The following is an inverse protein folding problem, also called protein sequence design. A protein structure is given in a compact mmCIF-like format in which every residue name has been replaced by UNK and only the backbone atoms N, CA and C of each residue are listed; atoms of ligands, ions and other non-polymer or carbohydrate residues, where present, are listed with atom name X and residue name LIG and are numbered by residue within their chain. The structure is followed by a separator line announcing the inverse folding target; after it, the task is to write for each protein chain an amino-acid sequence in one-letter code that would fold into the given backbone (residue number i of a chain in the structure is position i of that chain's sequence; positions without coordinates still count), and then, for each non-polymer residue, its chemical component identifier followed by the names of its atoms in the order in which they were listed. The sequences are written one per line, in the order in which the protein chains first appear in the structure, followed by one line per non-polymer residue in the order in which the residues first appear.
data_IF_590252922202
#
_entry.id   IF_590252922202
#
_cell.length_a   1.000
_cell.length_b   1.000
_cell.length_c   1.000
_cell.angle_alpha   90.00
_cell.angle_beta   90.00
_cell.angle_gamma   90.00
#
_symmetry.space_group_name_H-M   'P 1'
#
loop_
_entity.id
_entity.type
_entity.pdbx_description
1 polymer ?
#
# COMPACT_ATOMS: atom_id res chain seq x y z
N UNK A 1 13.80 -19.72 -18.15
CA UNK A 1 13.33 -21.27 -17.67
C UNK A 1 11.91 -20.22 -17.68
N UNK A 2 11.00 -21.44 -18.32
CA UNK A 2 9.62 -21.33 -18.34
C UNK A 2 9.72 -21.88 -16.76
N UNK A 3 7.97 -20.60 -16.15
CA UNK A 3 7.74 -20.69 -15.06
C UNK A 3 6.64 -22.80 -14.55
N UNK A 4 7.09 -23.13 -13.47
CA UNK A 4 6.33 -24.17 -13.13
C UNK A 4 5.80 -24.13 -11.63
N UNK A 5 4.67 -24.82 -11.79
CA UNK A 5 4.33 -25.70 -12.36
C UNK A 5 3.43 -25.71 -13.83
N UNK A 6 3.03 -24.18 -13.61
CA UNK A 6 2.42 -23.09 -14.91
C UNK A 6 2.41 -21.93 -14.73
N UNK A 7 2.39 -21.02 -15.54
CA UNK A 7 2.55 -19.74 -15.71
C UNK A 7 1.32 -19.36 -14.94
N UNK A 8 0.38 -19.51 -14.97
CA UNK A 8 -0.86 -19.12 -14.45
C UNK A 8 -0.92 -19.59 -12.58
N UNK A 9 -0.30 -20.75 -12.12
CA UNK A 9 -0.30 -20.82 -11.02
C UNK A 9 0.90 -20.45 -10.37
N UNK A 10 2.00 -19.66 -11.15
CA UNK A 10 3.16 -19.05 -10.37
C UNK A 10 2.34 -17.33 -10.70
N UNK A 11 1.83 -16.92 -11.76
CA UNK A 11 0.93 -15.57 -11.55
C UNK A 11 -0.10 -15.56 -10.29
N UNK A 12 -1.06 -16.96 -10.16
CA UNK A 12 -2.43 -16.73 -9.09
C UNK A 12 -1.60 -16.51 -7.74
N UNK A 13 -0.01 -16.93 -7.27
CA UNK A 13 0.27 -17.64 -5.96
C UNK A 13 1.17 -15.89 -5.52
N UNK A 14 1.84 -15.39 -6.68
CA UNK A 14 2.09 -13.91 -6.49
C UNK A 14 1.61 -12.97 -6.73
N UNK A 15 0.42 -13.20 -6.94
CA UNK A 15 -0.57 -12.26 -7.32
C UNK A 15 -1.21 -12.24 -5.61
N UNK A 16 -1.72 -13.59 -5.16
CA UNK A 16 -2.07 -13.33 -4.07
C UNK A 16 -1.33 -12.88 -3.02
N UNK A 17 0.22 -12.82 -2.88
CA UNK A 17 1.00 -12.36 -1.85
C UNK A 17 0.83 -10.83 -2.39
N UNK A 18 0.86 -10.21 -3.45
CA UNK A 18 0.86 -9.20 -3.86
C UNK A 18 -0.64 -8.06 -3.22
N UNK A 19 -1.68 -9.17 -3.17
CA UNK A 19 -3.08 -8.65 -2.74
C UNK A 19 -2.70 -8.25 -0.91
N UNK A 20 -2.29 -9.41 -0.30
CA UNK A 20 -2.28 -9.22 1.38
C UNK A 20 -1.04 -8.05 1.19
N UNK A 21 0.34 -7.47 0.63
CA UNK A 21 1.26 -6.34 0.74
C UNK A 21 0.24 -5.55 0.44
N UNK A 22 -0.46 -5.44 -0.84
CA UNK A 22 -0.96 -4.10 -1.21
C UNK A 22 -2.10 -4.01 -0.35
N UNK A 23 -3.13 -4.16 0.28
CA UNK A 23 -4.21 -4.26 1.63
C UNK A 23 -3.16 -3.82 2.82
N UNK A 24 -1.68 -4.09 3.30
CA UNK A 24 -1.51 -3.86 4.25
C UNK A 24 -0.57 -2.40 4.69
N UNK A 25 0.15 -2.07 3.10
CA UNK A 25 0.15 -0.81 2.97
C UNK A 25 -0.85 0.31 2.74
N UNK A 26 -1.47 -0.47 1.69
CA UNK A 26 -3.17 0.66 1.74
C UNK A 26 -4.03 0.09 1.54
N UNK A 27 -4.39 0.08 3.16
CA UNK A 27 -5.54 -0.38 3.77
C UNK A 27 -7.08 0.60 3.14
N UNK A 28 -6.78 1.74 2.81
CA UNK A 28 -7.82 2.89 2.07
C UNK A 28 -7.80 2.28 0.53
N UNK A 29 -7.27 1.67 0.24
CA UNK A 29 -7.75 1.51 -1.29
C UNK A 29 -8.25 0.30 -1.82
N UNK A 30 -8.71 0.29 -3.12
CA UNK A 30 -9.67 -0.99 -3.55
C UNK A 30 -8.58 -1.80 -4.51
N UNK A 31 -9.05 -2.79 -4.70
CA UNK A 31 -8.58 -3.70 -5.90
C UNK A 31 -9.90 -4.54 -6.42
N UNK A 32 -9.36 -4.04 -8.26
CA UNK A 32 -10.54 -5.29 -8.81
C UNK A 32 -9.89 -6.46 -9.85
N UNK A 33 -10.56 -7.71 -10.03
CA UNK A 33 -9.13 -8.65 -10.68
C UNK A 33 -10.55 -8.73 -12.21
N UNK A 34 -10.01 -8.61 -13.07
CA UNK A 34 -9.89 -9.41 -14.57
C UNK A 34 -9.26 -10.28 -15.06
N UNK A 35 -10.03 -10.89 -16.21
CA UNK A 35 -9.04 -12.13 -16.60
C UNK A 35 -9.10 -11.52 -18.67
N UNK A 36 -8.32 -11.42 -19.18
CA UNK A 36 -8.45 -11.76 -20.30
C UNK A 36 -8.21 -13.20 -20.70
N UNK A 37 -9.10 -13.52 -21.46
CA UNK A 37 -9.15 -15.02 -22.44
C UNK A 37 -10.45 -15.41 -23.51
N UNK A 38 -9.87 -16.03 -24.57
CA UNK A 38 -10.54 -16.30 -25.68
C UNK A 38 -11.59 -15.23 -26.08
N UNK A 39 -10.42 -14.45 -26.50
CA UNK A 39 -10.35 -12.91 -27.07
C UNK A 39 -10.95 -11.71 -26.30
N UNK A 40 -11.72 -11.99 -25.11
CA UNK A 40 -12.87 -11.14 -24.22
C UNK A 40 -11.98 -11.06 -23.05
N UNK A 41 -12.36 -9.98 -22.28
CA UNK A 41 -12.03 -9.14 -20.67
C UNK A 41 -13.52 -9.79 -20.47
N UNK A 42 -13.07 -10.56 -18.60
CA UNK A 42 -14.23 -10.82 -17.85
C UNK A 42 -13.61 -10.38 -16.47
N UNK A 43 -14.65 -9.99 -16.18
CA UNK A 43 -14.47 -9.26 -14.85
C UNK A 43 -14.60 -10.35 -13.53
N UNK A 44 -13.75 -10.62 -12.85
CA UNK A 44 -13.80 -11.78 -12.16
C UNK A 44 -14.08 -11.08 -10.50
N UNK A 45 -13.81 -9.73 -10.16
CA UNK A 45 -14.27 -9.42 -8.72
C UNK A 45 -14.43 -7.72 -8.89
N UNK A 46 -15.50 -7.32 -8.34
CA UNK A 46 -15.76 -5.85 -8.15
C UNK A 46 -14.64 -4.99 -7.48
N UNK A 47 -14.31 -3.83 -7.45
CA UNK A 47 -13.64 -2.93 -7.42
C UNK A 47 -13.94 -3.28 -5.46
N UNK A 48 -13.21 -3.57 -4.52
CA UNK A 48 -13.52 -3.71 -2.88
C UNK A 48 -12.50 -3.93 -2.13
N UNK A 49 -12.32 -3.49 -1.21
CA UNK A 49 -11.45 -3.94 0.30
C UNK A 49 -11.28 -4.68 0.56
N UNK A 50 -11.60 -6.07 -0.05
CA UNK A 50 -11.45 -7.49 1.25
C UNK A 50 -10.48 -8.36 0.25
N UNK A 51 -9.37 -8.91 0.83
CA UNK A 51 -8.55 -9.22 0.41
C UNK A 51 -9.08 -10.70 0.27
N UNK A 52 -9.67 -11.59 1.10
CA UNK A 52 -10.18 -13.30 1.14
C UNK A 52 -10.94 -13.42 -0.07
N UNK A 53 -11.84 -11.88 -0.40
CA UNK A 53 -12.74 -12.36 -1.85
C UNK A 53 -12.15 -12.09 -2.92
N UNK A 54 -10.86 -11.29 -3.05
CA UNK A 54 -10.48 -11.44 -4.33
C UNK A 54 -9.46 -12.76 -4.53
N UNK A 55 -8.57 -13.37 -3.56
CA UNK A 55 -8.06 -14.17 -3.29
C UNK A 55 -8.79 -15.50 -3.86
N UNK A 56 -10.35 -15.83 -3.61
CA UNK A 56 -11.04 -16.97 -3.28
C UNK A 56 -11.07 -17.41 -5.15
N UNK A 57 -11.60 -15.94 -5.45
CA UNK A 57 -11.99 -15.36 -7.24
C UNK A 57 -11.12 -16.50 -7.70
N UNK A 58 -9.34 -15.55 -7.58
CA UNK A 58 -8.49 -15.88 -8.19
C UNK A 58 -8.35 -17.32 -8.15
N UNK A 59 -7.85 -17.88 -7.22
CA UNK A 59 -8.25 -19.42 -6.70
C UNK A 59 -8.80 -20.38 -7.41
N UNK A 60 -10.57 -19.81 -7.65
CA UNK A 60 -11.25 -20.50 -8.54
C UNK A 60 -11.27 -20.19 -9.80
N UNK A 61 -10.18 -19.24 -10.10
CA UNK A 61 -10.01 -19.56 -11.71
C UNK A 61 -8.72 -18.84 -12.36
N UNK A 62 -8.25 -20.61 -12.58
CA UNK A 62 -6.66 -20.63 -12.75
C UNK A 62 -6.57 -21.21 -13.91
N UNK A 63 -7.63 -21.30 -14.68
CA UNK A 63 -7.89 -21.64 -16.27
C UNK A 63 -7.23 -20.59 -17.36
N UNK A 64 -6.51 -20.65 -17.90
CA UNK A 64 -6.01 -19.73 -19.62
C UNK A 64 -6.62 -21.11 -20.32
N UNK A 65 -6.79 -19.81 -21.35
CA UNK A 65 -7.15 -20.33 -23.13
C UNK A 65 -7.05 -19.26 -23.94
N UNK A 66 -7.90 -19.42 -25.06
CA UNK A 66 -7.63 -18.79 -26.04
C UNK A 66 -6.55 -17.37 -26.05
N UNK A 67 -7.01 -16.24 -27.10
CA UNK A 67 -5.93 -15.56 -27.40
C UNK A 67 -6.31 -14.11 -26.11
N UNK A 68 -5.63 -13.30 -26.17
CA UNK A 68 -5.73 -11.83 -25.35
C UNK A 68 -5.98 -11.12 -26.14
N UNK A 69 -6.92 -10.20 -25.28
CA UNK A 69 -7.51 -8.80 -26.32
C UNK A 69 -7.01 -7.56 -25.63
N UNK A 70 -6.11 -6.77 -25.48
CA UNK A 70 -5.91 -5.88 -24.86
C UNK A 70 -7.38 -4.50 -24.40
N UNK A 71 -7.51 -4.69 -26.11
CA UNK A 71 -8.70 -3.54 -26.39
C UNK A 71 -9.56 -3.78 -25.19
N UNK A 72 -10.31 -4.77 -25.60
CA UNK A 72 -11.73 -5.11 -24.24
C UNK A 72 -11.34 -5.28 -22.71
N UNK A 73 -10.09 -5.50 -22.34
CA UNK A 73 -9.40 -4.87 -20.88
C UNK A 73 -9.20 -3.87 -20.98
N UNK A 74 -8.99 -2.65 -21.50
CA UNK A 74 -8.49 -1.68 -21.48
C UNK A 74 -10.07 -0.84 -21.37
N UNK A 75 -11.03 -1.57 -22.09
CA UNK A 75 -12.36 -0.69 -22.15
C UNK A 75 -13.21 -1.12 -21.11
N UNK A 76 -13.19 -2.65 -20.79
CA UNK A 76 -13.77 -2.84 -18.92
C UNK A 76 -13.16 -2.19 -18.03
N UNK A 77 -11.67 -1.84 -18.16
CA UNK A 77 -10.86 -0.98 -17.28
C UNK A 77 -11.21 0.35 -16.81
N UNK A 78 -11.84 0.87 -18.28
CA UNK A 78 -12.33 2.51 -18.45
C UNK A 78 -13.51 2.51 -17.85
N UNK A 79 -14.47 1.29 -18.31
CA UNK A 79 -15.87 1.56 -17.26
C UNK A 79 -16.14 1.39 -16.27
N UNK A 80 -14.63 0.48 -15.34
CA UNK A 80 -15.03 0.27 -13.87
C UNK A 80 -14.42 1.63 -13.23
N UNK A 81 -13.16 2.31 -13.84
CA UNK A 81 -12.46 3.28 -12.76
C UNK A 81 -12.89 4.86 -13.56
N UNK A 82 -14.05 4.97 -14.11
CA UNK A 82 -14.86 6.21 -14.66
C UNK A 82 -15.67 6.54 -13.46
N UNK A 83 -16.03 5.54 -12.98
CA UNK A 83 -17.07 5.56 -11.34
C UNK A 83 -16.55 6.21 -10.08
N UNK A 84 -15.05 6.41 -10.16
CA UNK A 84 -14.03 6.57 -9.10
C UNK A 84 -13.90 8.41 -9.55
N UNK A 85 -13.73 8.84 -8.19
CA UNK A 85 -13.63 10.08 -8.15
C UNK A 85 -12.64 11.12 -9.25
N UNK A 86 -12.76 12.13 -9.05
CA UNK A 86 -11.24 12.78 -10.27
C UNK A 86 -10.18 13.03 -8.34
N UNK A 87 -10.59 12.88 -7.61
CA UNK A 87 -9.17 12.71 -6.51
C UNK A 87 -8.78 11.47 -5.86
N UNK A 88 -9.25 10.05 -6.91
CA UNK A 88 -8.67 8.64 -6.74
C UNK A 88 -7.93 8.84 -7.61
N UNK A 89 -6.94 8.14 -7.66
CA UNK A 89 -5.90 7.46 -8.33
C UNK A 89 -6.34 6.32 -9.23
N UNK A 90 -6.15 6.30 -10.24
CA UNK A 90 -7.03 5.05 -10.83
C UNK A 90 -5.54 4.54 -11.63
N UNK A 91 -5.29 3.37 -11.38
CA UNK A 91 -3.96 2.46 -11.55
C UNK A 91 -4.66 1.09 -11.88
N UNK A 92 -4.12 0.87 -13.46
CA UNK A 92 -3.93 -0.80 -14.07
C UNK A 92 -2.81 -1.47 -13.44
N UNK A 93 -2.98 -2.55 -13.54
CA UNK A 93 -1.48 -3.68 -13.46
C UNK A 93 -2.06 -4.53 -14.34
N UNK A 94 -1.15 -5.02 -15.74
CA UNK A 94 -1.94 -5.71 -16.61
C UNK A 94 -0.50 -6.57 -16.54
N UNK A 95 -1.00 -7.90 -16.04
CA UNK A 95 0.05 -8.93 -16.54
C UNK A 95 0.17 -10.13 -17.62
N UNK A 96 0.91 -9.71 -18.46
CA UNK A 96 1.05 -10.09 -19.98
C UNK A 96 1.73 -11.27 -20.10
N UNK A 97 1.27 -12.42 -20.54
CA UNK A 97 1.90 -13.84 -21.02
C UNK A 97 2.06 -13.71 -22.71
N UNK A 98 1.14 -12.84 -22.98
CA UNK A 98 0.66 -13.51 -24.38
C UNK A 98 1.92 -12.38 -25.34
N UNK A 99 2.02 -13.15 -26.19
CA UNK A 99 3.53 -12.20 -27.36
C UNK A 99 2.31 -11.28 -28.66
N UNK A 100 1.05 -11.58 -28.61
CA UNK A 100 0.60 -10.52 -29.46
C UNK A 100 -0.89 -10.28 -28.68
N UNK A 101 -1.25 -9.04 -28.97
CA UNK A 101 -2.92 -9.36 -28.89
C UNK A 101 -3.72 -9.32 -30.45
N UNK A 102 -5.36 -10.10 -29.92
CA UNK A 102 -6.20 -9.99 -30.83
C UNK A 102 -7.14 -8.66 -30.58
N UNK A 103 -7.21 -8.32 -30.92
CA UNK A 103 -8.35 -6.54 -30.78
C UNK A 103 -8.98 -6.54 -31.97
N UNK A 104 -10.68 -6.22 -31.92
CA UNK A 104 -11.57 -5.89 -33.04
C UNK A 104 -11.24 -5.03 -33.55
N UNK A 105 -10.72 -3.72 -32.86
CA UNK A 105 -10.34 -2.37 -33.86
C UNK A 105 -9.12 -2.04 -33.24
N UNK A 106 -8.73 -0.47 -33.55
CA UNK A 106 -7.29 -0.01 -33.15
C UNK A 106 -7.68 -0.18 -31.61
N UNK A 107 -6.69 -0.46 -31.31
CA UNK A 107 -6.12 -0.20 -29.49
C UNK A 107 -5.95 0.99 -29.18
N UNK A 108 -5.02 1.80 -30.00
CA UNK A 108 -4.65 3.37 -29.76
C UNK A 108 -5.53 3.95 -29.84
N UNK A 109 -6.88 3.87 -29.76
CA UNK A 109 -8.02 4.36 -29.57
C UNK A 109 -8.21 4.29 -28.25
N UNK A 110 -8.31 2.96 -27.67
CA UNK A 110 -8.65 2.95 -26.16
C UNK A 110 -7.86 3.11 -25.30
N UNK A 111 -6.26 3.58 -25.66
CA UNK A 111 -4.90 3.92 -25.03
C UNK A 111 -5.17 5.23 -24.97
N UNK A 112 -5.47 6.25 -26.12
CA UNK A 112 -5.88 8.07 -26.10
C UNK A 112 -7.22 8.04 -24.71
N UNK A 113 -8.25 7.60 -24.78
CA UNK A 113 -9.57 7.22 -23.97
C UNK A 113 -8.84 7.24 -22.46
N UNK A 114 -7.93 5.86 -22.29
CA UNK A 114 -7.29 5.64 -20.75
C UNK A 114 -6.48 6.94 -20.37
N UNK A 115 -5.84 7.70 -21.30
CA UNK A 115 -4.87 9.16 -21.04
C UNK A 115 -5.78 9.94 -20.58
N UNK A 116 -7.17 10.28 -21.39
CA UNK A 116 -7.81 11.21 -21.37
C UNK A 116 -8.36 11.21 -19.96
N UNK A 117 -8.90 10.33 -19.39
CA UNK A 117 -9.62 9.32 -18.09
C UNK A 117 -8.29 9.48 -17.48
N UNK A 118 -7.28 10.20 -16.92
CA UNK A 118 -6.23 9.53 -16.58
C UNK A 118 -5.49 8.61 -15.94
N UNK A 119 -5.73 7.62 -16.25
CA UNK A 119 -5.94 6.01 -15.77
C UNK A 119 -4.14 5.39 -16.22
N UNK A 120 -3.93 5.80 -15.62
CA UNK A 120 -1.79 4.85 -15.23
C UNK A 120 -2.11 3.12 -15.37
N UNK A 121 -1.28 3.14 -16.48
CA UNK A 121 -1.19 1.82 -16.95
C UNK A 121 0.10 0.97 -16.63
N UNK A 122 0.63 -0.01 -16.24
CA UNK A 122 1.54 -0.48 -15.71
C UNK A 122 1.54 -1.75 -16.63
N UNK A 123 2.29 -2.26 -16.92
CA UNK A 123 2.35 -3.57 -17.41
C UNK A 123 3.90 -4.51 -16.86
N UNK A 124 3.52 -5.73 -16.28
CA UNK A 124 4.53 -6.82 -15.62
C UNK A 124 4.58 -8.20 -16.97
N UNK A 125 5.45 -8.01 -17.96
CA UNK A 125 5.57 -9.11 -19.13
C UNK A 125 6.24 -10.41 -18.50
N UNK A 126 5.89 -11.49 -18.62
CA UNK A 126 6.72 -12.74 -18.43
C UNK A 126 7.37 -13.28 -19.55
N UNK A 127 7.74 -12.67 -20.77
CA UNK A 127 8.57 -13.77 -21.87
C UNK A 127 8.93 -12.11 -22.82
N UNK A 128 8.43 -11.82 -23.48
CA UNK A 128 8.87 -10.69 -24.21
C UNK A 128 8.53 -9.08 -24.25
N UNK A 129 8.59 -8.01 -24.37
CA UNK A 129 8.49 -6.82 -24.73
C UNK A 129 7.70 -6.84 -25.98
N UNK A 130 6.43 -6.15 -25.50
CA UNK A 130 5.84 -5.63 -26.96
C UNK A 130 5.38 -4.40 -26.99
N UNK A 131 6.07 -4.20 -27.95
CA UNK A 131 5.92 -2.81 -28.80
C UNK A 131 4.51 -1.89 -28.07
N UNK A 132 3.46 -2.65 -28.49
CA UNK A 132 2.10 -1.71 -28.11
C UNK A 132 1.75 -1.57 -26.67
N UNK A 133 2.32 -2.90 -25.69
CA UNK A 133 2.21 -2.48 -24.20
C UNK A 133 3.35 -1.38 -23.58
N UNK A 134 4.49 -1.22 -24.22
CA UNK A 134 5.62 -0.26 -24.18
C UNK A 134 4.75 0.81 -23.94
N UNK A 135 4.10 1.27 -25.76
CA UNK A 135 3.76 2.42 -25.55
C UNK A 135 2.60 2.98 -25.21
N UNK A 136 1.58 2.29 -24.66
CA UNK A 136 0.53 2.17 -23.34
C UNK A 136 0.96 2.55 -21.89
N UNK A 137 2.10 2.27 -21.56
CA UNK A 137 2.78 2.56 -20.88
C UNK A 137 3.47 4.05 -20.79
N UNK A 138 3.81 4.42 -21.56
CA UNK A 138 4.71 5.39 -22.25
C UNK A 138 3.42 6.48 -22.01
N UNK A 139 2.54 6.10 -22.74
CA UNK A 139 1.22 7.58 -22.84
C UNK A 139 0.23 7.65 -21.62
N UNK A 140 0.36 6.83 -20.52
CA UNK A 140 -0.48 6.34 -19.34
C UNK A 140 0.68 7.06 -18.10
N UNK A 141 1.83 7.32 -18.82
CA UNK A 141 2.73 7.34 -17.31
C UNK A 141 2.80 5.80 -16.39
N UNK A 142 2.41 4.94 -16.93
CA UNK A 142 3.01 3.72 -16.10
C UNK A 142 4.80 2.95 -16.47
N UNK A 143 4.64 2.11 -15.94
CA UNK A 143 5.97 1.24 -16.55
C UNK A 143 6.07 -0.36 -16.67
N UNK A 144 6.75 -0.35 -18.33
CA UNK A 144 6.56 -2.12 -18.66
C UNK A 144 8.24 -2.39 -17.99
N UNK A 145 7.51 -3.76 -17.33
CA UNK A 145 9.07 -4.55 -16.77
C UNK A 145 8.72 -5.82 -17.79
N UNK A 146 9.82 -6.77 -17.28
CA UNK A 146 9.44 -7.76 -18.04
C UNK A 146 10.53 -8.86 -17.13
N UNK A 147 10.06 -9.93 -16.68
CA UNK A 147 10.29 -11.05 -15.56
C UNK A 147 11.45 -11.92 -16.39
N UNK A 148 12.20 -12.39 -15.31
CA UNK A 148 13.73 -13.14 -15.66
C UNK A 148 13.03 -14.39 -15.36
N UNK A 149 12.50 -14.62 -13.94
CA UNK A 149 12.24 -16.01 -13.10
C UNK A 149 11.04 -15.46 -12.04
N UNK A 150 10.73 -16.63 -12.07
CA UNK A 150 9.29 -16.40 -10.54
C UNK A 150 9.89 -15.71 -9.30
N UNK A 151 10.81 -15.19 -8.99
CA UNK A 151 11.52 -14.04 -7.98
C UNK A 151 11.19 -13.05 -8.27
N UNK A 152 11.71 -12.82 -9.90
CA UNK A 152 11.48 -11.57 -10.20
C UNK A 152 10.43 -11.21 -10.61
N UNK A 153 9.75 -11.89 -10.83
CA UNK A 153 8.01 -11.89 -11.11
C UNK A 153 7.52 -11.10 -10.14
N UNK A 154 7.83 -11.74 -8.76
CA UNK A 154 6.97 -11.60 -7.82
C UNK A 154 7.49 -9.99 -6.98
N UNK A 155 8.40 -9.80 -7.25
CA UNK A 155 9.52 -9.23 -6.75
C UNK A 155 8.87 -7.58 -8.10
N UNK A 156 9.05 -7.79 -9.08
CA UNK A 156 8.25 -6.39 -9.87
C UNK A 156 6.74 -6.23 -10.00
N UNK A 157 5.89 -7.37 -9.26
CA UNK A 157 5.02 -6.94 -8.53
C UNK A 157 4.45 -6.65 -7.56
N UNK A 158 5.40 -7.00 -6.56
CA UNK A 158 5.09 -6.24 -5.25
C UNK A 158 5.87 -4.93 -5.18
N UNK A 159 6.83 -4.42 -6.28
CA UNK A 159 7.03 -3.02 -6.68
C UNK A 159 5.81 -1.97 -6.90
N UNK A 160 4.94 -2.49 -7.21
CA UNK A 160 3.52 -1.86 -6.74
C UNK A 160 2.59 -1.47 -6.25
N UNK A 161 3.25 -2.66 -5.14
CA UNK A 161 2.27 -2.59 -3.56
C UNK A 161 2.46 -0.95 -3.48
N UNK A 162 3.71 -0.23 -2.66
CA UNK A 162 3.19 1.36 -2.58
C UNK A 162 3.03 1.91 -3.54
N UNK A 163 1.89 3.13 -3.02
CA UNK A 163 1.46 4.26 -3.80
C UNK A 163 2.20 4.95 -4.48
N UNK A 164 2.26 5.20 -5.81
CA UNK A 164 3.64 5.61 -6.55
C UNK A 164 3.24 7.10 -5.77
N UNK A 165 4.21 8.18 -6.23
CA UNK A 165 4.42 9.23 -6.17
C UNK A 165 3.19 9.87 -6.81
N UNK A 166 2.29 10.94 -6.06
CA UNK A 166 1.58 11.48 -7.02
C UNK A 166 2.12 12.80 -8.07
N UNK A 167 1.88 12.94 -9.23
CA UNK A 167 2.34 14.19 -10.12
C UNK A 167 1.83 14.72 -9.36
N UNK A 168 2.54 16.16 -9.10
CA UNK A 168 1.64 17.31 -8.77
C UNK A 168 0.61 18.25 -9.18
N UNK A 169 0.42 17.80 -10.61
CA UNK A 169 -0.53 18.53 -11.46
C UNK A 169 -2.03 17.71 -11.11
N UNK A 170 -2.08 16.74 -10.50
CA UNK A 170 -3.27 16.10 -10.54
C UNK A 170 -3.43 15.79 -9.13
N UNK A 171 -2.83 16.36 -8.19
CA UNK A 171 -3.25 15.92 -6.99
C UNK A 171 -3.86 17.00 -6.26
N UNK A 172 -5.39 16.93 -6.25
CA UNK A 172 -6.36 18.17 -6.23
C UNK A 172 -6.70 17.69 -4.62
N UNK A 173 -6.13 18.21 -3.94
CA UNK A 173 -6.63 18.03 -2.71
C UNK A 173 -8.63 17.97 -2.21
N UNK A 174 -9.03 16.68 -1.42
CA UNK A 174 -10.31 16.86 -1.72
C UNK A 174 -10.69 16.41 -0.31
N UNK A 175 -11.46 17.20 0.71
CA UNK A 175 -11.81 16.79 1.88
C UNK A 175 -12.96 15.22 1.70
N UNK A 176 -12.44 13.99 2.52
CA UNK A 176 -12.95 12.86 2.08
C UNK A 176 -14.09 12.86 3.50
N UNK A 177 -15.01 12.55 3.50
CA UNK A 177 -15.92 12.49 4.96
C UNK A 177 -15.67 10.73 5.34
N UNK A 178 -15.05 10.46 6.58
CA UNK A 178 -14.94 9.34 6.80
C UNK A 178 -15.55 9.13 8.29
N UNK A 179 -16.10 7.65 8.64
CA UNK A 179 -16.51 7.37 9.84
C UNK A 179 -15.66 6.36 10.66
N UNK A 180 -15.66 6.35 12.10
CA UNK A 180 -14.65 5.82 12.92
C UNK A 180 -16.10 4.52 13.52
N UNK A 181 -15.90 3.59 13.38
CA UNK A 181 -17.24 2.99 13.79
C UNK A 181 -17.00 2.42 14.82
N UNK A 182 -17.80 2.39 16.08
CA UNK A 182 -17.39 1.76 17.02
C UNK A 182 -17.57 -0.15 17.16
N UNK A 183 -16.41 -0.73 17.61
CA UNK A 183 -17.03 -2.24 17.94
C UNK A 183 -18.05 -2.48 18.82
N UNK A 184 -18.68 -3.24 18.37
CA UNK A 184 -19.66 -4.06 19.35
C UNK A 184 -19.46 -4.99 20.23
N UNK A 185 -19.80 -5.48 20.92
CA UNK A 185 -19.47 -6.44 22.43
C UNK A 185 -19.59 -7.84 22.00
N UNK A 186 -18.64 -8.54 22.46
CA UNK A 186 -18.65 -9.80 21.73
C UNK A 186 -19.95 -10.62 22.32
N UNK A 187 -20.74 -11.65 21.72
CA UNK A 187 -22.17 -12.17 22.27
C UNK A 187 -23.39 -11.87 21.54
N UNK A 188 -23.68 -10.64 21.23
CA UNK A 188 -24.55 -10.12 20.12
C UNK A 188 -24.71 -10.36 18.90
N UNK A 189 -25.78 -11.50 18.61
CA UNK A 189 -26.28 -11.95 17.27
C UNK A 189 -26.58 -10.61 16.32
N UNK A 190 -26.22 -10.10 15.09
CA UNK A 190 -26.69 -8.63 14.58
C UNK A 190 -26.61 -9.13 13.59
N UNK A 191 -27.38 -8.99 12.34
CA UNK A 191 -27.62 -9.32 10.94
C UNK A 191 -26.54 -8.05 10.20
N UNK A 192 -25.42 -8.74 9.20
CA UNK A 192 -24.82 -7.62 8.55
C UNK A 192 -25.65 -6.69 7.19
N UNK A 193 -25.12 -5.90 7.40
CA UNK A 193 -26.38 -5.30 6.08
C UNK A 193 -25.43 -5.43 5.17
N UNK A 194 -24.41 -5.89 5.27
CA UNK A 194 -23.60 -6.46 4.25
C UNK A 194 -23.75 -7.56 3.37
N UNK A 195 -23.55 -8.36 4.12
CA UNK A 195 -23.99 -10.46 3.73
C UNK A 195 -25.78 -10.53 3.57
N UNK A 196 -26.31 -10.16 4.60
CA UNK A 196 -27.89 -10.17 5.39
C UNK A 196 -27.85 -11.78 6.10
N UNK A 197 -26.34 -11.74 6.21
CA UNK A 197 -26.59 -13.17 7.41
C UNK A 197 -26.53 -12.61 8.54
N UNK A 198 -26.56 -13.47 9.71
CA UNK A 198 -26.81 -13.45 11.25
C UNK A 198 -24.92 -13.79 11.43
N UNK A 199 -24.25 -12.62 11.93
CA UNK A 199 -22.80 -12.88 12.37
C UNK A 199 -22.79 -13.00 13.95
N UNK A 200 -22.36 -13.99 14.54
CA UNK A 200 -22.73 -14.21 16.14
C UNK A 200 -20.77 -13.58 16.47
N UNK A 201 -20.82 -12.13 17.30
CA UNK A 201 -19.34 -11.68 17.46
C UNK A 201 -18.97 -11.17 16.82
N UNK A 202 -18.15 -9.58 17.46
CA UNK A 202 -17.51 -8.79 16.13
C UNK A 202 -18.47 -8.01 15.02
N UNK A 203 -18.69 -6.81 15.55
CA UNK A 203 -18.99 -6.11 14.10
C UNK A 203 -19.10 -4.33 14.50
N UNK A 204 -18.93 -3.73 13.59
CA UNK A 204 -18.82 -2.50 13.19
C UNK A 204 -20.07 -1.37 13.43
N UNK A 205 -19.95 -0.23 14.11
CA UNK A 205 -21.49 0.57 14.05
C UNK A 205 -21.38 1.48 13.59
N UNK A 206 -21.87 1.82 12.30
CA UNK A 206 -21.57 2.84 11.51
C UNK A 206 -21.99 3.92 12.41
N UNK A 207 -21.19 5.51 12.47
CA UNK A 207 -21.30 6.40 13.45
C UNK A 207 -22.42 7.35 12.77
N UNK A 208 -23.24 7.24 11.24
CA UNK A 208 -23.90 8.38 10.67
C UNK A 208 -25.67 7.22 10.93
N UNK A 209 -25.85 5.96 9.94
CA UNK A 209 -26.98 5.47 10.11
C UNK A 209 -26.91 4.56 11.05
N UNK A 210 -26.21 3.85 11.62
CA UNK A 210 -26.18 2.62 12.74
C UNK A 210 -26.30 1.18 11.91
N UNK A 211 -26.11 1.54 11.00
CA UNK A 211 -25.67 0.19 10.69
C UNK A 211 -24.87 -0.61 10.90
N UNK A 212 -24.91 -1.76 10.66
CA UNK A 212 -23.78 -2.75 11.06
C UNK A 212 -23.11 -3.40 9.65
N UNK A 213 -21.24 -3.18 10.00
CA UNK A 213 -20.82 -3.44 9.07
C UNK A 213 -19.76 -5.02 10.10
N UNK A 214 -19.75 -6.08 8.77
CA UNK A 214 -18.57 -7.27 9.52
C UNK A 214 -17.20 -6.41 9.99
N UNK A 215 -17.15 -5.78 8.90
CA UNK A 215 -15.31 -5.40 8.51
C UNK A 215 -14.79 -4.67 7.96
N UNK A 216 -13.82 -3.96 8.65
CA UNK A 216 -13.00 -2.46 8.02
C UNK A 216 -11.42 -2.91 7.52
N UNK A 217 -11.59 -2.14 6.34
CA UNK A 217 -12.36 -0.64 5.97
C UNK A 217 -13.04 -1.20 5.04
N UNK A 218 -14.65 -0.35 5.06
CA UNK A 218 -15.72 -0.93 4.05
C UNK A 218 -16.50 0.38 3.74
N UNK A 219 -17.44 0.60 2.71
CA UNK A 219 -18.31 1.15 2.50
C UNK A 219 -19.99 0.97 2.81
N UNK A 220 -19.97 2.07 4.08
CA UNK A 220 -21.61 1.43 4.55
C UNK A 220 -22.45 1.58 2.94
N UNK A 221 -23.15 0.04 3.48
CA UNK A 221 -24.38 -0.21 2.06
C UNK A 221 -25.73 0.85 2.48
N UNK A 222 -25.54 1.45 3.90
CA UNK A 222 -27.02 2.43 4.06
C UNK A 222 -26.71 3.71 3.49
N UNK A 223 -25.23 4.40 3.52
CA UNK A 223 -25.27 5.97 3.57
C UNK A 223 -24.12 6.51 3.05
N UNK A 224 -23.67 5.31 2.14
CA UNK A 224 -22.14 5.72 1.24
C UNK A 224 -21.09 6.32 2.45
N UNK A 225 -21.19 6.54 3.72
CA UNK A 225 -19.97 6.51 4.35
C UNK A 225 -18.75 5.66 4.58
N UNK A 226 -17.43 5.72 3.93
CA UNK A 226 -16.55 5.07 4.23
C UNK A 226 -15.85 4.92 5.90
N UNK A 227 -16.21 3.86 6.05
CA UNK A 227 -15.82 3.07 7.54
C UNK A 227 -14.31 2.45 7.29
N UNK A 228 -13.58 3.35 8.81
CA UNK A 228 -11.95 2.77 8.49
C UNK A 228 -11.88 3.01 10.33
N UNK A 229 -10.84 2.15 10.50
CA UNK A 229 -10.09 1.88 11.82
C UNK A 229 -9.37 3.30 11.97
N UNK A 230 -9.19 3.76 13.57
CA UNK A 230 -7.72 4.75 13.18
C UNK A 230 -6.34 4.20 13.12
N UNK A 231 -5.98 2.37 13.04
CA UNK A 231 -4.87 2.16 12.79
C UNK A 231 -4.89 1.87 11.20
N UNK A 232 -5.67 1.79 10.66
CA UNK A 232 -5.48 1.61 9.21
C UNK A 232 -5.11 2.98 8.37
N UNK A 233 -5.58 4.47 8.96
CA UNK A 233 -5.34 5.57 8.68
C UNK A 233 -4.17 5.62 9.20
N UNK A 234 -3.33 5.23 10.28
CA UNK A 234 -2.07 5.30 11.00
C UNK A 234 -1.12 4.38 9.87
N UNK A 235 -1.69 3.29 9.20
CA UNK A 235 -0.55 2.75 8.30
C UNK A 235 -0.20 3.22 7.27
N UNK A 236 -1.15 4.65 6.56
CA UNK A 236 -1.41 4.77 5.33
C UNK A 236 -0.37 5.95 5.98
N UNK A 237 -0.27 6.85 7.27
CA UNK A 237 1.12 7.51 7.26
C UNK A 237 2.27 7.48 7.29
N UNK A 238 2.88 5.92 7.22
CA UNK A 238 3.94 5.66 7.27
C UNK A 238 5.13 6.17 5.74
N UNK A 239 3.82 6.03 4.83
CA UNK A 239 4.35 6.72 3.54
C UNK A 239 4.46 7.98 3.21
N UNK A 240 3.62 8.30 4.25
CA UNK A 240 3.77 9.88 3.68
C UNK A 240 4.71 10.95 5.24
N UNK A 241 5.11 10.17 6.00
CA UNK A 241 6.69 11.03 6.24
C UNK A 241 7.80 9.43 7.22
N UNK A 242 8.30 9.14 5.62
CA UNK A 242 9.27 8.28 5.57
C UNK A 242 10.13 8.40 6.84
N UNK A 243 10.55 7.30 7.45
CA UNK A 243 11.76 7.73 8.34
C UNK A 243 13.41 8.24 7.53
N UNK A 244 13.84 8.70 7.56
CA UNK A 244 15.42 9.67 6.99
C UNK A 244 16.02 8.30 6.89
N UNK A 245 16.89 7.61 6.14
CA UNK A 245 17.70 6.60 5.83
C UNK A 245 18.89 7.23 6.84
N UNK A 246 19.35 5.91 7.70
CA UNK A 246 20.05 6.53 8.78
C UNK A 246 21.49 6.42 8.31
N UNK A 247 22.35 7.51 8.68
CA UNK A 247 23.48 7.92 8.14
C UNK A 247 24.45 6.67 8.92
N UNK A 248 25.30 6.04 7.49
CA UNK A 248 26.81 5.03 7.69
C UNK A 248 27.82 6.07 7.99
N UNK A 249 27.64 6.75 9.38
CA UNK A 249 28.78 7.57 10.21
C UNK A 249 30.01 6.46 10.12
N UNK A 250 31.27 6.16 9.58
CA UNK A 250 32.15 6.27 10.20
C UNK A 250 33.40 6.38 9.00
N UNK A 251 32.73 6.77 7.93
CA UNK A 251 34.37 6.82 6.86
C UNK A 251 35.18 7.88 7.12
N UNK A 252 34.64 9.65 8.40
CA UNK A 252 35.54 10.33 8.34
C UNK A 252 35.33 10.75 9.57
N UNK A 253 35.33 10.02 10.79
CA UNK A 253 35.86 10.79 11.24
C UNK A 253 37.43 10.28 12.66
N UNK A 254 37.80 11.46 13.18
CA UNK A 254 39.30 11.43 13.54
C UNK A 254 39.10 10.21 14.70
N UNK A 255 40.18 9.63 14.96
CA UNK A 255 40.59 8.87 15.73
C UNK A 255 39.91 8.66 17.33
N UNK A 256 39.98 10.31 17.65
CA UNK A 256 39.69 10.59 18.62
C UNK A 256 38.51 10.88 19.70
N UNK A 257 37.47 10.84 18.37
CA UNK A 257 35.85 10.97 18.32
C UNK A 257 35.65 9.42 18.65
N UNK A 258 36.36 8.07 18.49
CA UNK A 258 35.76 6.87 18.55
C UNK A 258 35.43 6.14 19.56
N UNK A 259 36.06 7.05 21.05
CA UNK A 259 36.15 6.75 22.42
C UNK A 259 34.82 7.02 23.05
N UNK A 260 34.28 7.94 22.76
CA UNK A 260 32.93 8.11 23.29
C UNK A 260 31.73 7.78 22.45
N UNK A 261 31.59 7.03 21.98
CA UNK A 261 30.12 6.12 21.01
C UNK A 261 29.81 5.17 21.65
N UNK A 262 28.52 4.71 21.52
CA UNK A 262 27.35 4.08 22.74
C UNK A 262 28.53 2.78 21.84
N UNK A 263 28.60 1.86 22.55
CA UNK A 263 29.09 0.42 22.98
C UNK A 263 27.97 -0.20 22.42
N UNK A 264 26.79 -0.14 22.12
CA UNK A 264 25.24 -0.91 22.85
C UNK A 264 24.08 -0.01 21.13
N UNK A 265 23.65 -1.15 20.78
CA UNK A 265 22.40 -0.64 19.88
C UNK A 265 21.27 0.36 21.10
N UNK A 266 20.94 1.17 20.54
CA UNK A 266 19.41 1.67 21.36
C UNK A 266 18.32 1.09 21.21
N UNK A 267 18.36 -0.06 20.13
CA UNK A 267 16.82 -0.64 19.91
C UNK A 267 17.02 -1.74 20.59
N UNK A 268 18.13 -2.57 20.29
CA UNK A 268 17.95 -4.24 20.84
C UNK A 268 19.28 -4.03 22.16
N UNK A 269 20.01 -3.04 22.11
CA UNK A 269 21.00 -3.29 22.86
C UNK A 269 21.90 -4.29 23.28
N UNK A 270 22.48 -4.80 21.68
CA UNK A 270 23.55 -5.93 21.37
C UNK A 270 24.46 -4.88 21.39
N UNK A 271 25.76 -5.46 21.65
CA UNK A 271 27.24 -4.62 21.13
C UNK A 271 27.57 -4.64 19.85
N UNK A 272 27.60 -3.03 19.67
CA UNK A 272 27.84 -2.80 18.47
C UNK A 272 29.40 -2.85 18.38
N UNK A 273 30.08 -3.57 16.59
CA UNK A 273 30.82 -3.70 16.21
C UNK A 273 31.74 -2.70 16.23
N UNK A 274 32.82 -2.78 17.06
CA UNK A 274 34.25 -1.93 16.97
C UNK A 274 34.53 -1.75 15.64
N UNK A 275 35.39 -0.27 15.33
CA UNK A 275 35.76 -0.41 13.98
C UNK A 275 37.34 -0.76 13.60
N UNK A 276 38.21 -1.79 14.74
CA UNK A 276 39.22 -2.56 14.80
C UNK A 276 39.47 -3.86 14.49
N UNK A 277 38.03 -4.30 14.47
CA UNK A 277 37.60 -6.00 14.43
C UNK A 277 36.21 -6.71 14.00
N UNK A 278 36.54 -6.74 12.66
CA UNK A 278 34.89 -7.15 11.76
C UNK A 278 34.38 -5.98 11.01
N UNK A 279 34.29 -6.19 9.92
CA UNK A 279 33.04 -5.22 8.93
C UNK A 279 31.97 -5.43 9.32
N UNK A 280 32.00 -4.51 11.01
CA UNK A 280 30.26 -4.39 11.28
C UNK A 280 29.92 -3.13 11.05
N UNK A 281 29.10 -2.85 10.11
CA UNK A 281 28.17 -1.36 9.67
C UNK A 281 27.56 -0.42 11.21
N UNK A 282 27.46 0.12 11.45
CA UNK A 282 26.78 0.68 12.55
C UNK A 282 26.16 2.37 11.68
N UNK A 283 24.96 2.26 11.94
CA UNK A 283 24.27 3.20 11.77
C UNK A 283 23.80 4.43 12.47
N UNK A 284 23.32 5.54 12.33
CA UNK A 284 23.28 6.53 13.21
C UNK A 284 21.63 7.50 12.75
N UNK A 285 20.67 7.58 13.41
CA UNK A 285 19.34 8.61 12.82
C UNK A 285 20.31 9.85 13.21
N UNK A 286 19.82 10.53 11.95
CA UNK A 286 19.83 11.93 11.74
C UNK A 286 20.05 13.15 12.82
N UNK A 287 18.13 12.69 13.23
CA UNK A 287 17.49 13.40 14.11
C UNK A 287 17.80 13.27 15.53
N UNK A 288 18.11 12.14 15.87
CA UNK A 288 18.02 11.86 17.29
C UNK A 288 19.50 11.53 18.12
N UNK A 289 20.22 11.15 16.85
CA UNK A 289 21.65 10.95 16.80
C UNK A 289 22.16 9.89 17.27
N UNK A 290 20.92 9.25 17.71
CA UNK A 290 21.34 7.49 18.55
C UNK A 290 21.56 6.57 17.52
N UNK A 291 22.82 5.40 17.89
CA UNK A 291 23.08 4.80 17.22
C UNK A 291 22.19 3.37 16.91
N UNK A 292 22.22 2.51 16.11
CA UNK A 292 21.53 1.45 15.81
C UNK A 292 22.23 0.59 15.10
N UNK A 293 21.98 -1.21 15.30
CA UNK A 293 22.83 -2.02 14.39
C UNK A 293 21.84 -2.31 12.88
N UNK A 294 22.63 -2.59 12.16
CA UNK A 294 21.65 -2.86 10.53
C UNK A 294 20.57 -3.99 11.06
N UNK A 295 20.61 -5.23 11.53
CA UNK A 295 18.94 -5.38 11.79
C UNK A 295 18.21 -4.64 12.49
N UNK A 296 18.04 -3.66 13.42
CA UNK A 296 17.39 -2.46 13.93
C UNK A 296 17.07 -1.68 12.77
N UNK A 297 17.88 -1.18 11.81
CA UNK A 297 17.99 -0.34 11.00
C UNK A 297 17.15 -0.41 9.93
N UNK A 298 16.97 -2.03 9.56
CA UNK A 298 16.18 -3.25 8.54
C UNK A 298 14.70 -2.78 9.55
N UNK A 299 14.97 -3.36 10.28
CA UNK A 299 13.18 -3.43 11.15
C UNK A 299 12.48 -1.99 11.62
N UNK A 300 13.60 -0.99 11.84
CA UNK A 300 12.71 0.29 11.82
C UNK A 300 12.27 1.05 10.47
N UNK A 301 12.69 0.70 9.34
CA UNK A 301 12.77 0.94 7.96
C UNK A 301 11.47 0.16 7.38
N UNK A 302 11.67 -1.07 7.72
CA UNK A 302 10.40 -1.90 7.04
C UNK A 302 9.31 -2.04 7.76
N UNK A 303 9.40 -2.44 8.72
CA UNK A 303 8.50 -2.59 10.15
C UNK A 303 7.66 -1.40 10.50
N UNK A 304 8.66 -1.12 12.04
CA UNK A 304 8.31 -0.22 12.96
C UNK A 304 7.99 1.33 12.63
N UNK A 305 8.80 1.79 11.29
CA UNK A 305 8.19 3.09 10.52
C UNK A 305 8.22 4.18 11.44
N UNK A 306 9.39 3.97 12.74
CA UNK A 306 9.19 5.09 13.80
C UNK A 306 10.72 4.72 14.50
N UNK A 307 11.23 5.79 14.74
CA UNK A 307 12.53 5.92 15.49
C UNK A 307 12.28 5.73 16.62
N UNK A 308 12.91 4.51 17.76
CA UNK A 308 12.48 4.68 18.79
C UNK A 308 13.14 5.81 19.66
N UNK A 309 14.63 6.29 19.51
CA UNK A 309 14.95 7.31 19.60
C UNK A 309 14.54 8.62 19.25
N UNK A 310 13.94 8.90 18.71
CA UNK A 310 12.93 10.47 18.53
C UNK A 310 12.15 10.18 19.15
N UNK A 311 11.38 9.13 19.76
CA UNK A 311 9.86 8.86 19.88
C UNK A 311 10.05 9.35 21.56
N UNK A 312 11.64 8.64 22.03
CA UNK A 312 11.71 8.34 23.59
C UNK A 312 12.32 10.14 23.84
N UNK A 313 13.03 10.92 23.00
CA UNK A 313 13.36 12.26 22.73
C UNK A 313 12.74 13.28 22.93
N UNK A 314 10.80 12.84 22.29
CA UNK A 314 9.76 13.96 22.20
C UNK A 314 9.58 14.06 23.65
N UNK A 315 9.33 13.07 24.43
CA UNK A 315 8.77 13.00 25.41
C UNK A 315 9.83 14.60 26.38
N UNK A 316 10.56 14.03 26.63
CA UNK A 316 12.13 15.11 27.12
C UNK A 316 12.05 16.76 26.95
N UNK A 317 11.31 17.11 25.56
CA UNK A 317 10.60 18.05 25.22
C UNK A 317 10.02 19.29 26.08
N UNK A 318 8.77 17.85 25.84
CA UNK A 318 7.35 18.57 27.31
C UNK A 318 7.34 19.15 27.85
N UNK A 319 8.66 18.67 28.67
CA UNK A 319 9.00 18.91 30.46
C UNK A 319 9.31 20.64 30.49
N UNK A 320 10.24 21.14 29.72
CA UNK A 320 11.24 22.01 29.36
C UNK A 320 10.70 23.34 29.41
N UNK A 321 8.89 23.11 28.47
CA UNK A 321 8.66 24.54 28.34
C UNK A 321 6.91 24.62 29.46
N UNK A 322 7.31 24.35 30.49
CA UNK A 322 6.05 24.30 31.44
C UNK A 322 6.58 25.20 32.99
N UNK A 323 6.73 26.21 32.74
CA UNK A 323 6.95 26.91 33.77
C UNK A 323 6.05 28.70 32.91
N UNK A 324 5.17 28.91 33.18
CA UNK A 324 3.61 29.71 33.35
C UNK A 324 2.68 29.34 32.58
N UNK A 325 1.67 29.13 33.81
CA UNK A 325 0.56 29.43 33.48
C UNK A 325 0.45 28.27 34.37
N UNK A 326 -0.53 28.49 35.89
CA UNK A 326 -1.33 27.50 37.03
C UNK A 326 -2.76 27.88 36.44
N UNK A 327 -3.48 27.13 35.91
CA UNK A 327 -4.77 26.75 36.10
C UNK A 327 -5.34 25.55 35.88
N UNK A 328 -5.65 24.02 36.94
CA UNK A 328 -6.49 23.55 37.34
C UNK A 328 -7.24 23.38 36.14
N UNK A 329 -6.92 22.15 35.40
CA UNK A 329 -7.95 20.95 34.61
C UNK A 329 -7.45 19.68 35.18
N UNK A 330 -7.89 18.67 35.88
CA UNK A 330 -7.88 17.42 35.87
C UNK A 330 -8.69 16.72 34.48
N UNK A 331 -7.29 15.21 33.97
CA UNK A 331 -8.57 13.96 33.37
C UNK A 331 -9.59 14.50 32.27
N UNK A 332 -9.22 14.17 31.38
CA UNK A 332 -9.98 13.30 29.93
C UNK A 332 -9.67 13.94 28.69
N UNK A 333 -9.47 12.66 27.88
CA UNK A 333 -9.66 12.43 26.54
C UNK A 333 -8.64 13.64 25.42
N UNK A 334 -7.84 12.78 24.46
CA UNK A 334 -7.59 13.73 23.58
C UNK A 334 -8.88 14.18 22.40
N UNK A 335 -8.68 15.38 22.66
CA UNK A 335 -9.32 16.00 21.09
C UNK A 335 -8.65 16.69 20.51
N UNK A 336 -8.74 16.42 19.27
CA UNK A 336 -8.25 16.78 18.19
C UNK A 336 -8.35 17.72 17.52
N UNK A 337 -7.48 18.11 17.52
CA UNK A 337 -6.95 19.65 17.28
C UNK A 337 -5.99 19.43 15.73
N UNK A 338 -6.41 19.89 14.84
CA UNK A 338 -5.37 19.75 13.48
C UNK A 338 -5.61 20.95 12.99
N UNK A 339 -4.11 21.55 13.35
CA UNK A 339 -3.68 23.08 13.32
C UNK A 339 -3.10 22.62 12.18
N UNK A 340 -2.97 22.62 10.74
CA UNK A 340 -1.75 22.91 9.58
C UNK A 340 -1.30 24.49 9.31
N UNK A 341 -0.37 24.81 10.01
CA UNK A 341 -0.05 26.22 8.97
C UNK A 341 1.78 25.49 8.83
N UNK A 342 2.06 25.47 7.47
CA UNK A 342 2.93 26.47 6.70
C UNK A 342 2.57 26.25 5.53
N UNK A 343 3.09 27.84 4.47
CA UNK A 343 3.05 27.80 3.39
C UNK A 343 3.57 26.70 2.43
#
# INVERSE_FOLDING_TARGET
MDFRPSRMAVVANSVEAFIREFFDQNPLSHIGLATIKDGLAHRLTELSGSPESHIRALRSNLGSSGDASLQNALDLVHSYLEQIPSYGHREVIILYSALSTCDPDDVMESIKKCKKAKIRCSVVGLSAEIYICKHLCEETGGSYTVALDESHFKELLLEHAPAPPAIAEFAVSNLVKMGFPQRRGEGVVTICSCHKEPKTGGGYTCPRCKACACELPTECQICGLTLISSPHLARSYHHLFPITPFEGGLATLPYNSLQRLPKTCFGCQQVLPNLGNKSGVRVSCPRCKQHFCVDCDIYIHESLHNCPGCESLRDFKREGDATSDSNVFSNKRPVLFVGQQRN
#
